data_IF_176276524505
#
_entry.id   IF_176276524505
#
_cell.length_a   1.000
_cell.length_b   1.000
_cell.length_c   1.000
_cell.angle_alpha   90.00
_cell.angle_beta   90.00
_cell.angle_gamma   90.00
#
_symmetry.space_group_name_H-M   'P 1'
#
loop_
_entity.id
_entity.type
_entity.pdbx_description
1 polymer ?
#
# COMPACT_ATOMS: atom_id res chain seq x y z
N UNK A 1 24.72 -22.22 0.91
CA UNK A 1 24.13 -21.18 0.80
C UNK A 1 22.80 -20.56 0.88
N UNK A 2 21.95 -21.18 1.33
CA UNK A 2 20.53 -20.75 1.18
C UNK A 2 20.16 -20.16 3.47
N UNK A 3 21.32 -20.76 4.07
CA UNK A 3 21.26 -20.51 5.36
C UNK A 3 22.07 -19.45 5.72
N UNK A 4 23.28 -19.18 4.37
CA UNK A 4 24.28 -18.04 4.91
C UNK A 4 24.06 -16.65 4.17
N UNK A 5 22.60 -16.79 3.90
CA UNK A 5 22.16 -15.58 2.77
C UNK A 5 22.43 -14.32 4.11
N UNK A 6 22.60 -14.08 5.64
CA UNK A 6 22.24 -13.30 6.04
C UNK A 6 24.09 -12.84 6.76
N UNK A 7 24.78 -14.24 6.72
CA UNK A 7 26.12 -14.03 7.02
C UNK A 7 26.97 -13.31 6.03
N UNK A 8 27.10 -13.75 4.70
CA UNK A 8 27.91 -13.89 3.62
C UNK A 8 27.22 -12.41 3.27
N UNK A 9 28.17 -11.09 2.68
CA UNK A 9 27.63 -10.25 1.88
C UNK A 9 27.29 -10.63 0.51
N UNK A 10 26.31 -10.40 0.38
CA UNK A 10 26.18 -10.48 -1.80
C UNK A 10 25.14 -11.74 -1.86
N UNK A 11 25.69 -12.77 -0.41
CA UNK A 11 25.35 -14.37 -1.28
C UNK A 11 23.80 -14.04 -1.74
N UNK A 12 22.65 -13.25 -1.57
CA UNK A 12 21.48 -13.24 -2.03
C UNK A 12 21.81 -13.43 -3.96
N UNK A 13 22.56 -12.21 -3.82
CA UNK A 13 22.81 -12.11 -5.72
C UNK A 13 23.72 -13.09 -6.16
N UNK A 14 24.45 -13.84 -5.87
CA UNK A 14 24.86 -14.72 -6.37
C UNK A 14 23.93 -16.39 -6.15
N UNK A 15 23.22 -16.25 -5.57
CA UNK A 15 22.30 -17.75 -5.38
C UNK A 15 20.95 -17.00 -6.54
N UNK A 16 20.43 -15.71 -7.21
CA UNK A 16 19.69 -15.72 -7.63
C UNK A 16 19.86 -16.54 -9.10
N UNK A 17 20.68 -16.62 -10.02
CA UNK A 17 21.11 -17.14 -10.85
C UNK A 17 20.94 -18.76 -10.89
N UNK A 18 21.10 -19.68 -9.61
CA UNK A 18 20.77 -20.89 -8.83
C UNK A 18 19.76 -21.28 -8.86
N UNK A 19 19.21 -20.54 -8.29
CA UNK A 19 17.74 -19.83 -8.28
C UNK A 19 16.44 -20.09 -9.22
N UNK A 20 16.65 -19.03 -10.36
CA UNK A 20 16.17 -19.08 -11.51
C UNK A 20 16.13 -19.97 -12.41
N UNK A 21 17.46 -20.93 -12.65
CA UNK A 21 17.98 -21.96 -13.16
C UNK A 21 16.44 -23.33 -12.40
N UNK A 22 16.76 -23.53 -11.42
CA UNK A 22 15.86 -24.34 -10.36
C UNK A 22 14.35 -24.32 -10.91
N UNK A 23 14.30 -23.02 -10.79
CA UNK A 23 12.95 -22.99 -10.95
C UNK A 23 12.19 -23.09 -12.67
N UNK A 24 13.07 -22.89 -14.11
CA UNK A 24 13.26 -22.99 -14.88
C UNK A 24 13.25 -24.66 -15.16
N UNK A 25 13.20 -25.19 -14.35
CA UNK A 25 13.47 -26.80 -14.46
C UNK A 25 13.33 -27.87 -13.57
N UNK A 26 12.67 -27.31 -12.55
CA UNK A 26 12.16 -28.51 -11.64
C UNK A 26 10.88 -30.00 -11.83
N UNK A 27 11.99 -30.74 -11.80
CA UNK A 27 11.53 -31.79 -11.47
C UNK A 27 12.52 -33.01 -10.92
N UNK A 28 12.06 -33.79 -10.16
CA UNK A 28 12.83 -34.54 -8.82
C UNK A 28 13.96 -35.12 -9.37
N UNK A 29 14.35 -36.08 -10.63
CA UNK A 29 15.04 -37.04 -10.82
C UNK A 29 16.27 -36.21 -11.71
N UNK A 30 17.09 -36.31 -11.47
CA UNK A 30 18.48 -35.77 -12.18
C UNK A 30 18.96 -34.56 -13.03
N UNK A 31 19.37 -33.39 -13.10
CA UNK A 31 19.68 -32.14 -13.38
C UNK A 31 21.09 -32.23 -13.91
N UNK A 32 21.27 -32.46 -15.30
CA UNK A 32 22.48 -31.92 -15.99
C UNK A 32 23.01 -30.29 -15.15
N UNK A 33 23.81 -30.40 -14.86
CA UNK A 33 24.70 -29.25 -14.23
C UNK A 33 25.40 -28.63 -16.10
N UNK A 34 24.58 -27.51 -15.70
CA UNK A 34 24.96 -26.42 -17.19
C UNK A 34 25.77 -25.78 -16.98
N UNK A 35 26.77 -25.57 -18.04
CA UNK A 35 28.12 -24.56 -18.09
C UNK A 35 28.04 -23.61 -17.30
N UNK A 36 26.58 -22.40 -17.05
CA UNK A 36 26.44 -21.82 -16.90
C UNK A 36 25.84 -21.69 -15.41
N UNK A 37 25.59 -22.76 -14.91
CA UNK A 37 25.64 -22.66 -13.38
C UNK A 37 26.77 -23.60 -12.79
N UNK A 38 27.92 -24.28 -13.14
CA UNK A 38 28.74 -24.40 -13.04
C UNK A 38 29.67 -23.02 -12.34
N UNK A 39 29.63 -22.19 -13.48
CA UNK A 39 30.48 -20.49 -13.14
C UNK A 39 29.76 -19.44 -11.59
N UNK A 40 28.17 -20.16 -11.61
CA UNK A 40 27.72 -19.61 -10.49
C UNK A 40 28.07 -20.04 -9.24
N UNK A 41 28.60 -21.53 -9.11
CA UNK A 41 28.64 -22.38 -7.91
C UNK A 41 30.01 -22.24 -7.58
N UNK A 42 31.04 -22.23 -8.72
CA UNK A 42 32.31 -21.69 -8.12
C UNK A 42 32.66 -20.45 -7.32
N UNK A 43 31.72 -19.54 -7.12
CA UNK A 43 31.60 -18.26 -6.40
C UNK A 43 31.68 -18.97 -5.27
N UNK A 44 30.96 -19.44 -4.89
CA UNK A 44 30.24 -20.83 -3.50
C UNK A 44 31.56 -21.64 -3.46
N UNK A 45 32.48 -22.27 -3.91
CA UNK A 45 32.94 -23.20 -3.44
C UNK A 45 34.62 -22.22 -2.68
N UNK A 46 34.72 -20.85 -3.17
CA UNK A 46 35.89 -20.04 -2.63
C UNK A 46 35.76 -19.66 -1.57
N UNK A 47 36.78 -20.00 -0.89
CA UNK A 47 36.58 -20.14 0.87
C UNK A 47 36.53 -18.57 1.43
N UNK A 48 37.57 -17.77 0.17
CA UNK A 48 37.40 -16.01 0.94
C UNK A 48 36.21 -15.59 0.59
N UNK A 49 35.46 -16.26 -0.13
CA UNK A 49 33.93 -15.34 -0.25
C UNK A 49 33.17 -15.70 0.99
N UNK A 50 32.77 -17.00 1.12
CA UNK A 50 32.24 -17.39 2.32
C UNK A 50 32.83 -17.23 3.90
N UNK A 51 33.92 -17.11 3.95
CA UNK A 51 34.37 -16.53 4.87
C UNK A 51 34.51 -14.88 5.53
N UNK A 52 34.44 -14.31 4.69
CA UNK A 52 34.55 -12.99 4.85
C UNK A 52 33.59 -11.98 5.77
N UNK A 53 32.15 -12.41 5.92
CA UNK A 53 31.53 -12.56 7.03
C UNK A 53 31.20 -10.69 6.76
N UNK A 54 29.72 -10.79 7.09
CA UNK A 54 28.76 -9.27 7.26
C UNK A 54 29.76 -8.42 8.26
N UNK A 55 29.72 -7.06 8.12
CA UNK A 55 30.09 -6.18 9.34
C UNK A 55 28.56 -6.29 9.96
N UNK A 56 28.68 -6.32 11.31
CA UNK A 56 27.64 -5.88 12.32
C UNK A 56 26.91 -4.62 12.37
N UNK A 57 28.30 -3.52 12.24
CA UNK A 57 28.06 -2.10 12.51
C UNK A 57 26.94 -1.35 11.38
N UNK A 58 25.80 -0.87 11.23
CA UNK A 58 25.20 0.09 10.84
C UNK A 58 26.21 0.88 10.40
N UNK A 59 26.38 0.55 8.62
CA UNK A 59 26.74 1.78 7.86
C UNK A 59 25.89 2.65 8.02
N UNK A 60 26.79 4.13 8.46
CA UNK A 60 25.83 5.49 8.43
C UNK A 60 25.65 5.69 6.87
N UNK A 61 24.36 5.78 6.37
CA UNK A 61 24.14 6.47 4.95
C UNK A 61 24.40 7.60 4.67
N UNK A 62 25.52 8.15 3.80
CA UNK A 62 26.05 9.78 3.56
C UNK A 62 25.55 10.30 2.19
N UNK A 63 24.82 9.64 1.29
CA UNK A 63 24.18 10.03 0.52
C UNK A 63 23.11 9.24 0.09
N UNK A 64 22.30 10.24 -0.39
CA UNK A 64 20.67 10.04 -0.44
C UNK A 64 20.88 10.17 -2.22
N UNK A 65 20.02 9.31 -3.13
CA UNK A 65 19.38 9.43 -4.32
C UNK A 65 18.12 9.61 -4.51
N UNK A 66 17.03 10.26 -5.13
CA UNK A 66 15.85 9.97 -5.09
C UNK A 66 15.58 10.02 -7.11
N UNK A 67 14.67 8.56 -7.12
CA UNK A 67 14.72 8.82 -8.58
C UNK A 67 13.42 8.33 -8.51
N UNK A 68 13.16 8.42 -10.31
CA UNK A 68 11.37 8.30 -10.49
C UNK A 68 12.11 7.58 -11.89
N UNK A 69 10.65 7.12 -12.69
CA UNK A 69 10.46 6.71 -13.98
C UNK A 69 9.40 6.89 -14.45
N UNK A 70 8.81 7.31 -16.00
CA UNK A 70 7.32 7.85 -16.17
C UNK A 70 7.90 6.70 -17.47
N UNK A 71 6.71 6.79 -18.15
CA UNK A 71 7.02 5.98 -19.94
C UNK A 71 7.94 6.36 -20.61
N UNK A 72 7.37 8.19 -20.20
CA UNK A 72 7.97 9.07 -21.75
C UNK A 72 9.94 9.17 -21.18
N UNK A 73 10.27 9.57 -19.71
CA UNK A 73 11.47 9.49 -19.65
C UNK A 73 12.10 9.07 -18.11
N UNK A 74 12.98 9.26 -17.20
CA UNK A 74 13.37 8.97 -16.05
C UNK A 74 14.10 10.22 -15.66
N UNK A 75 14.07 10.26 -13.96
CA UNK A 75 14.16 11.75 -13.26
C UNK A 75 15.57 10.97 -12.01
N UNK A 76 16.96 11.42 -11.98
CA UNK A 76 17.52 11.18 -10.78
C UNK A 76 17.97 12.63 -10.10
N UNK A 77 17.87 12.72 -8.75
CA UNK A 77 18.48 13.77 -7.71
C UNK A 77 19.29 13.36 -7.07
N UNK A 78 20.56 13.86 -6.39
CA UNK A 78 21.07 13.59 -5.33
C UNK A 78 21.46 15.21 -5.30
N UNK A 79 21.26 15.01 -4.03
CA UNK A 79 21.51 16.50 -3.02
C UNK A 79 20.98 17.27 -4.20
N UNK A 80 21.75 18.34 -4.66
CA UNK A 80 21.49 19.63 -5.77
C UNK A 80 21.77 18.87 -7.07
N UNK A 81 22.13 18.26 -6.98
CA UNK A 81 22.16 18.01 -8.75
C UNK A 81 21.42 17.18 -9.50
N UNK A 82 20.91 17.59 -10.23
CA UNK A 82 20.04 16.32 -11.55
C UNK A 82 20.26 16.20 -12.35
N UNK A 83 19.97 14.72 -12.66
CA UNK A 83 20.03 14.03 -14.11
C UNK A 83 18.88 13.38 -14.70
N UNK A 84 18.27 13.72 -15.99
CA UNK A 84 17.57 13.21 -16.15
C UNK A 84 17.54 13.13 -17.76
N UNK A 85 16.72 11.58 -18.56
CA UNK A 85 16.79 11.33 -19.91
C UNK A 85 15.73 10.89 -19.94
N UNK A 86 15.44 10.97 -21.80
CA UNK A 86 14.19 10.00 -22.01
C UNK A 86 14.17 8.46 -22.39
N UNK A 87 13.58 7.97 -22.56
CA UNK A 87 14.01 6.07 -23.23
C UNK A 87 13.30 6.31 -24.44
N UNK A 88 13.97 5.54 -25.35
CA UNK A 88 14.03 5.18 -26.75
C UNK A 88 12.63 4.39 -26.59
N UNK A 89 12.40 4.58 -28.47
CA UNK A 89 11.02 3.82 -28.30
C UNK A 89 10.65 2.75 -27.46
N UNK A 90 11.92 1.48 -27.95
CA UNK A 90 12.28 0.25 -27.34
C UNK A 90 12.17 0.00 -26.09
N UNK A 91 12.67 1.09 -25.83
CA UNK A 91 12.18 1.16 -23.62
C UNK A 91 11.58 1.33 -23.63
N UNK A 92 10.69 2.47 -23.74
CA UNK A 92 9.81 2.92 -23.36
C UNK A 92 8.37 1.71 -23.13
N UNK A 93 8.27 0.91 -24.24
CA UNK A 93 7.75 -0.39 -23.95
C UNK A 93 7.62 -1.35 -22.75
N UNK A 94 8.93 -1.60 -22.49
CA UNK A 94 8.76 -2.32 -21.43
C UNK A 94 8.30 -2.01 -20.09
N UNK A 95 8.17 -2.94 -19.43
CA UNK A 95 7.32 -2.58 -17.83
C UNK A 95 7.44 -1.58 -17.16
N UNK A 96 6.84 -1.19 -16.28
CA UNK A 96 7.12 0.22 -15.53
C UNK A 96 8.44 -0.26 -14.30
N UNK A 97 7.58 -1.31 -13.70
CA UNK A 97 8.68 -1.26 -13.02
C UNK A 97 10.52 -1.79 -13.39
N UNK A 98 10.38 -2.11 -14.89
CA UNK A 98 11.91 -2.37 -14.97
C UNK A 98 12.17 -0.92 -15.55
N UNK A 99 11.75 -0.01 -16.02
CA UNK A 99 11.96 1.27 -15.90
C UNK A 99 12.54 2.23 -14.79
N UNK A 100 11.46 1.98 -13.84
CA UNK A 100 11.86 2.36 -12.57
C UNK A 100 13.13 1.77 -11.89
N UNK A 101 13.50 0.74 -12.34
CA UNK A 101 15.06 -0.28 -11.83
C UNK A 101 15.86 0.45 -12.77
N UNK A 102 16.09 0.43 -13.97
CA UNK A 102 16.67 1.20 -15.15
C UNK A 102 17.22 2.76 -14.45
N UNK A 103 16.11 3.54 -14.51
CA UNK A 103 15.87 4.83 -13.63
C UNK A 103 17.50 4.59 -12.82
N UNK A 104 17.01 3.78 -11.75
CA UNK A 104 18.41 3.92 -10.62
C UNK A 104 19.81 3.48 -10.92
N UNK A 105 20.01 2.50 -12.12
CA UNK A 105 21.32 2.00 -12.54
C UNK A 105 21.60 2.97 -13.87
N UNK A 106 21.06 3.64 -14.29
CA UNK A 106 21.43 5.41 -15.07
C UNK A 106 21.46 6.26 -14.20
N UNK A 107 21.04 6.57 -13.32
CA UNK A 107 21.51 7.31 -12.02
C UNK A 107 22.63 7.33 -11.36
N UNK A 108 22.66 5.53 -11.07
CA UNK A 108 24.21 5.93 -10.52
C UNK A 108 25.60 5.72 -11.44
N UNK A 109 25.19 5.28 -12.36
CA UNK A 109 26.53 5.17 -13.21
C UNK A 109 26.69 6.67 -13.98
N UNK A 110 25.41 8.15 -13.59
CA UNK A 110 24.96 9.12 -13.94
C UNK A 110 26.85 9.81 -12.94
N UNK A 111 26.17 9.30 -11.87
CA UNK A 111 27.12 10.15 -10.44
C UNK A 111 28.06 9.03 -9.98
N UNK A 112 28.63 8.22 -10.79
CA UNK A 112 29.32 7.31 -10.40
C UNK A 112 31.04 7.81 -9.50
N UNK A 113 31.29 8.96 -10.52
CA UNK A 113 32.61 9.29 -9.63
C UNK A 113 31.96 9.88 -8.07
N UNK A 114 31.07 10.33 -7.41
CA UNK A 114 30.94 10.63 -6.24
C UNK A 114 30.31 9.89 -5.33
N UNK A 115 30.00 8.53 -6.23
CA UNK A 115 29.30 7.70 -5.19
C UNK A 115 30.66 6.49 -4.50
N UNK A 116 31.92 6.52 -5.41
CA UNK A 116 32.85 5.49 -5.11
C UNK A 116 33.21 5.30 -3.69
N UNK A 117 33.33 3.94 -3.04
CA UNK A 117 33.28 3.97 -1.57
C UNK A 117 31.94 4.46 -0.23
N UNK A 118 31.49 5.18 -1.20
CA UNK A 118 30.02 5.68 -0.46
C UNK A 118 29.01 4.73 0.00
N UNK A 119 28.00 4.65 1.24
CA UNK A 119 27.14 4.47 1.13
C UNK A 119 25.83 5.11 1.05
N UNK A 120 25.09 4.41 -0.02
CA UNK A 120 23.91 5.32 -0.85
C UNK A 120 22.76 4.83 -0.54
N UNK A 121 21.52 5.62 -0.04
CA UNK A 121 20.27 5.21 0.19
C UNK A 121 19.66 5.99 -1.12
N UNK A 122 18.94 4.66 -2.30
CA UNK A 122 18.14 4.93 -2.88
C UNK A 122 16.83 4.97 -2.12
N UNK A 123 16.17 5.91 -2.95
CA UNK A 123 14.49 6.53 -2.77
C UNK A 123 13.65 6.40 -4.03
N UNK A 124 12.97 5.64 -3.76
CA UNK A 124 11.82 5.55 -4.67
C UNK A 124 10.27 5.60 -4.48
N UNK A 125 9.66 5.75 -4.87
CA UNK A 125 7.89 5.41 -4.66
C UNK A 125 7.48 4.15 -5.22
N UNK A 126 8.26 3.07 -5.88
CA UNK A 126 7.92 1.95 -6.06
C UNK A 126 8.70 1.31 -6.10
N UNK A 127 7.35 0.35 -4.61
CA UNK A 127 7.69 -0.43 -3.25
C UNK A 127 8.78 -1.93 -3.93
N UNK A 128 8.02 -2.48 -5.58
CA UNK A 128 8.96 -3.56 -6.22
C UNK A 128 10.38 -3.26 -6.29
N UNK A 129 10.90 -1.80 -7.12
CA UNK A 129 11.84 -1.56 -6.99
C UNK A 129 12.93 -1.46 -5.16
N UNK A 130 12.38 -0.71 -4.48
CA UNK A 130 13.18 -1.00 -3.41
C UNK A 130 13.24 -2.65 -2.78
N UNK A 131 12.33 -3.41 -3.12
CA UNK A 131 12.36 -4.71 -2.49
C UNK A 131 13.39 -5.26 -3.67
N UNK A 132 13.57 -5.16 -4.67
CA UNK A 132 14.13 -6.01 -5.65
C UNK A 132 15.82 -5.29 -5.39
N UNK A 133 15.89 -4.30 -4.86
CA UNK A 133 17.72 -3.55 -4.53
C UNK A 133 18.12 -4.17 -3.26
N UNK A 134 16.90 -4.50 -2.12
CA UNK A 134 17.37 -4.67 -0.70
C UNK A 134 17.28 -5.88 -0.26
N UNK A 135 16.41 -6.96 -1.38
CA UNK A 135 16.31 -8.54 -1.72
C UNK A 135 17.95 -8.83 -2.45
N UNK A 136 18.36 -8.21 -3.43
CA UNK A 136 19.31 -7.96 -4.31
C UNK A 136 18.31 -9.24 -5.45
N UNK A 137 17.56 -8.57 -6.17
CA UNK A 137 16.81 -9.10 -7.18
C UNK A 137 15.85 -9.90 -6.22
N UNK A 138 14.91 -11.15 -7.38
CA UNK A 138 13.81 -11.29 -7.47
C UNK A 138 12.61 -12.59 -8.06
N UNK A 139 12.59 -13.21 -7.82
CA UNK A 139 12.28 -14.99 -8.69
C UNK A 139 11.08 -14.46 -9.90
N UNK A 140 10.25 -13.19 -9.32
CA UNK A 140 9.15 -13.52 -10.29
C UNK A 140 9.14 -12.67 -11.96
N UNK A 141 10.35 -12.12 -11.67
CA UNK A 141 11.01 -11.36 -13.05
C UNK A 141 12.21 -11.48 -13.78
N UNK A 142 13.31 -12.59 -14.59
CA UNK A 142 14.16 -12.70 -14.88
C UNK A 142 14.77 -11.33 -15.70
N UNK A 143 14.09 -10.50 -16.18
CA UNK A 143 14.56 -9.28 -16.39
C UNK A 143 14.88 -8.12 -15.47
N UNK A 144 13.93 -7.73 -14.46
CA UNK A 144 14.35 -7.32 -13.46
C UNK A 144 15.37 -7.99 -12.51
N UNK A 145 15.66 -9.18 -12.44
CA UNK A 145 16.43 -9.79 -11.60
C UNK A 145 17.99 -9.25 -12.06
N UNK A 146 18.19 -9.77 -14.08
CA UNK A 146 18.92 -9.52 -14.42
C UNK A 146 19.29 -7.69 -13.93
N UNK A 147 18.50 -7.03 -14.63
CA UNK A 147 19.23 -5.55 -14.44
C UNK A 147 19.35 -5.41 -12.79
N UNK A 148 18.83 -5.47 -11.84
CA UNK A 148 19.39 -5.84 -10.20
C UNK A 148 21.01 -6.20 -9.97
N UNK A 149 21.01 -7.37 -10.80
CA UNK A 149 22.14 -8.02 -10.99
C UNK A 149 23.87 -7.03 -11.73
N UNK A 150 23.01 -6.15 -12.78
CA UNK A 150 23.95 -5.50 -13.55
C UNK A 150 24.34 -3.81 -12.22
N UNK A 151 23.09 -3.63 -11.64
CA UNK A 151 23.33 -2.66 -10.34
C UNK A 151 24.18 -3.21 -9.39
N UNK A 152 23.85 -4.46 -8.67
CA UNK A 152 24.61 -4.77 -7.63
C UNK A 152 26.68 -5.20 -8.12
N UNK A 153 26.54 -5.62 -9.02
CA UNK A 153 27.76 -5.89 -9.71
C UNK A 153 28.55 -4.43 -9.80
N UNK A 154 27.95 -3.34 -10.59
CA UNK A 154 28.11 -2.01 -10.85
C UNK A 154 28.77 -1.36 -9.08
N UNK A 155 27.68 -1.69 -8.47
CA UNK A 155 27.45 -1.66 -6.80
C UNK A 155 29.41 -2.06 -5.94
N UNK A 156 29.36 -3.22 -6.53
CA UNK A 156 30.42 -3.95 -5.73
C UNK A 156 32.09 -3.37 -6.38
N UNK A 157 31.84 -3.74 -7.59
CA UNK A 157 33.05 -2.81 -8.64
C UNK A 157 33.55 -1.86 -8.24
N UNK A 158 32.56 -0.90 -7.67
CA UNK A 158 33.02 0.68 -7.46
C UNK A 158 33.09 0.76 -5.58
N UNK A 159 32.99 -0.10 -5.06
CA UNK A 159 33.31 0.05 -3.54
C UNK A 159 31.78 0.67 -3.00
N UNK A 160 30.74 0.35 -3.51
CA UNK A 160 29.37 1.31 -3.28
C UNK A 160 28.49 0.59 -2.24
N UNK A 161 28.22 0.66 -1.02
CA UNK A 161 27.08 0.14 -0.39
C UNK A 161 25.76 0.23 -0.48
N UNK A 162 24.63 0.05 -1.25
CA UNK A 162 23.01 0.06 -1.50
C UNK A 162 22.33 -0.32 -0.64
N UNK A 163 21.40 0.81 -0.14
CA UNK A 163 20.57 0.60 0.60
C UNK A 163 19.22 1.09 -0.46
N UNK A 164 17.91 0.67 -0.71
CA UNK A 164 16.80 1.35 -1.07
C UNK A 164 15.52 1.23 0.14
N UNK A 165 15.17 2.67 0.67
CA UNK A 165 13.68 2.94 1.13
C UNK A 165 12.74 3.55 0.21
N UNK A 166 11.34 3.17 0.96
CA UNK A 166 10.25 3.51 -0.03
C UNK A 166 9.95 5.47 0.12
N UNK A 167 9.70 5.93 -0.83
CA UNK A 167 8.90 7.30 -0.11
C UNK A 167 7.43 7.63 -0.68
N UNK A 168 6.60 8.01 -0.35
CA UNK A 168 5.38 8.40 -0.57
C UNK A 168 5.72 9.46 -2.06
N UNK A 169 4.85 9.30 -3.31
CA UNK A 169 5.28 9.83 -4.54
C UNK A 169 4.66 11.28 -3.89
N UNK A 170 3.78 11.79 -3.30
CA UNK A 170 3.45 13.30 -2.91
C UNK A 170 4.82 14.03 -2.45
N UNK A 171 6.31 13.51 -1.89
CA UNK A 171 7.39 13.65 -1.30
C UNK A 171 8.11 13.42 -2.73
N UNK A 172 7.70 12.93 -3.55
CA UNK A 172 9.17 12.47 -5.26
C UNK A 172 8.68 13.99 -5.78
N UNK A 173 8.69 14.39 -5.59
CA UNK A 173 8.41 16.24 -6.14
C UNK A 173 9.40 16.33 -7.75
N UNK A 174 10.22 16.16 -7.36
CA UNK A 174 11.73 16.91 -8.13
C UNK A 174 11.93 15.73 -9.49
N UNK A 175 12.32 14.24 -8.81
CA UNK A 175 12.72 13.03 -9.51
C UNK A 175 11.06 12.85 -10.41
N UNK A 176 9.80 13.16 -9.85
CA UNK A 176 8.54 12.73 -10.90
C UNK A 176 8.59 14.23 -11.99
N UNK A 177 9.35 15.33 -11.72
CA UNK A 177 8.98 16.26 -12.50
C UNK A 177 10.38 16.14 -13.58
N UNK A 178 11.52 15.43 -13.56
CA UNK A 178 12.37 15.19 -14.05
C UNK A 178 12.42 13.91 -15.16
N UNK A 179 11.55 13.06 -14.73
CA UNK A 179 10.98 12.13 -15.27
C UNK A 179 9.88 12.25 -16.44
N UNK A 180 8.79 13.33 -16.33
CA UNK A 180 7.79 13.75 -17.12
C UNK A 180 8.05 14.88 -18.53
N UNK A 181 9.07 15.81 -18.27
CA UNK A 181 9.51 16.63 -18.87
C UNK A 181 8.10 17.74 -18.99
N UNK A 182 6.91 17.57 -18.39
CA UNK A 182 5.64 17.67 -18.83
C UNK A 182 5.45 18.55 -17.21
N UNK A 183 4.75 19.98 -17.63
CA UNK A 183 4.20 20.86 -16.38
C UNK A 183 3.15 19.90 -15.62
N UNK A 184 3.57 20.06 -14.54
CA UNK A 184 2.01 19.64 -13.73
C UNK A 184 1.03 20.24 -13.72
N UNK A 185 0.34 19.23 -14.00
CA UNK A 185 -1.34 20.12 -14.65
C UNK A 185 -1.72 20.96 -13.34
N UNK A 186 -1.59 21.45 -12.32
CA UNK A 186 -1.52 21.75 -11.26
C UNK A 186 -1.23 22.87 -11.54
N UNK A 187 -0.08 23.59 -12.25
CA UNK A 187 0.48 24.63 -12.25
C UNK A 187 0.28 25.89 -13.66
N UNK A 188 -0.85 24.95 -14.41
CA UNK A 188 -1.24 25.62 -15.51
C UNK A 188 -2.19 27.18 -14.92
N UNK A 189 -1.51 27.96 -15.66
CA UNK A 189 -2.46 29.33 -15.61
C UNK A 189 -2.39 30.02 -16.95
N UNK A 190 -3.89 30.71 -16.63
CA UNK A 190 -4.05 32.05 -17.81
C UNK A 190 -3.70 32.97 -18.15
N UNK A 191 -2.80 33.38 -19.28
CA UNK A 191 -2.03 34.18 -19.59
C UNK A 191 -2.47 35.54 -18.88
N UNK A 192 -1.46 36.13 -18.06
CA UNK A 192 -1.83 37.46 -17.28
C UNK A 192 -2.50 38.60 -18.02
N UNK A 193 -2.00 38.87 -18.98
CA UNK A 193 -2.97 39.89 -20.28
C UNK A 193 -4.07 39.47 -20.34
N UNK A 194 -4.73 38.28 -20.52
CA UNK A 194 -6.30 38.01 -20.76
C UNK A 194 -6.64 37.94 -19.08
N UNK A 195 -6.19 37.56 -18.20
CA UNK A 195 -6.57 37.59 -17.00
C UNK A 195 -7.40 38.77 -16.43
N UNK A 196 -5.98 40.03 -16.75
CA UNK A 196 -6.21 41.37 -16.89
C UNK A 196 -7.25 41.96 -17.41
N UNK A 197 -7.62 41.80 -18.58
CA UNK A 197 -8.85 41.85 -19.40
C UNK A 197 -10.14 41.74 -19.22
N UNK A 198 -10.17 40.05 -18.07
CA UNK A 198 -10.89 39.06 -17.49
C UNK A 198 -11.43 40.33 -16.22
N UNK A 199 -10.26 40.44 -15.23
CA UNK A 199 -10.66 41.62 -13.88
C UNK A 199 -11.04 42.89 -14.29
N UNK A 200 -11.04 43.92 -15.71
CA UNK A 200 -11.86 44.78 -16.32
C UNK A 200 -12.83 44.32 -16.41
N UNK A 201 -13.39 43.38 -16.66
CA UNK A 201 -14.71 43.14 -16.97
C UNK A 201 -15.27 42.57 -15.89
N UNK A 202 -15.12 41.83 -15.05
CA UNK A 202 -15.64 41.19 -14.02
C UNK A 202 -15.39 41.61 -12.36
N UNK A 203 -14.71 42.69 -11.99
CA UNK A 203 -13.84 42.95 -11.19
C UNK A 203 -12.61 41.93 -10.85
N UNK A 204 -11.94 42.58 -9.90
CA UNK A 204 -10.70 41.96 -9.81
C UNK A 204 -10.60 41.20 -8.25
N UNK A 205 -10.52 39.89 -8.13
CA UNK A 205 -10.60 38.92 -6.99
C UNK A 205 -9.80 39.01 -6.12
N UNK A 206 -10.23 39.00 -5.09
CA UNK A 206 -9.12 39.82 -3.56
C UNK A 206 -8.19 38.71 -3.19
N UNK A 207 -8.01 37.34 -4.03
CA UNK A 207 -7.55 36.50 -3.50
C UNK A 207 -7.47 35.51 -4.74
N UNK A 208 -6.40 34.38 -4.96
CA UNK A 208 -6.45 33.72 -5.61
C UNK A 208 -6.08 32.59 -5.05
N UNK A 209 -7.83 31.56 -4.95
CA UNK A 209 -7.47 30.04 -3.82
C UNK A 209 -6.59 29.23 -4.47
N UNK A 210 -6.42 28.76 -5.52
CA UNK A 210 -5.37 27.91 -5.35
C UNK A 210 -3.99 27.94 -6.25
N UNK A 211 -3.30 28.49 -6.39
CA UNK A 211 -2.05 29.38 -6.57
C UNK A 211 -1.05 29.22 -6.25
N UNK A 212 0.04 28.39 -6.50
CA UNK A 212 1.67 29.08 -6.18
C UNK A 212 2.31 30.34 -6.05
N UNK A 213 2.72 30.45 -5.83
CA UNK A 213 3.88 31.93 -5.54
C UNK A 213 4.29 32.06 -7.25
N UNK A 214 4.25 31.21 -7.75
CA UNK A 214 4.46 31.08 -9.23
C UNK A 214 3.97 31.66 -10.21
N UNK A 215 2.75 31.09 -10.34
CA UNK A 215 1.18 31.32 -10.91
C UNK A 215 0.20 31.81 -10.57
N UNK A 216 0.09 32.75 -9.61
CA UNK A 216 -0.82 33.44 -9.24
C UNK A 216 -1.15 34.88 -10.18
N UNK A 217 -2.59 34.55 -10.13
CA UNK A 217 -2.92 36.24 -10.68
C UNK A 217 -3.26 37.41 -9.97
N UNK A 218 -3.50 37.09 -8.87
CA UNK A 218 -3.57 38.37 -7.46
C UNK A 218 -2.33 38.50 -6.57
N UNK A 219 -2.34 39.32 -5.55
CA UNK A 219 -1.52 39.68 -4.66
C UNK A 219 -1.17 38.70 -3.45
N UNK A 220 -2.83 38.41 -3.22
CA UNK A 220 -2.83 37.77 -2.14
C UNK A 220 -3.52 36.15 -2.32
N UNK A 221 -2.89 34.84 -2.25
CA UNK A 221 -3.13 33.58 -2.71
C UNK A 221 -2.89 32.57 -1.68
N UNK A 222 -3.62 31.32 -1.76
CA UNK A 222 -3.25 30.46 -1.19
C UNK A 222 -3.03 29.46 -1.81
N UNK A 223 -1.96 28.63 -1.25
CA UNK A 223 -0.99 27.44 -2.33
C UNK A 223 -0.71 26.32 -1.20
N UNK A 224 -1.27 25.27 -1.54
CA UNK A 224 -1.42 23.77 -1.12
C UNK A 224 0.30 23.48 -0.74
N UNK A 225 1.18 24.27 -1.44
CA UNK A 225 2.44 24.02 -0.25
C UNK A 225 2.60 25.14 0.28
N UNK A 226 3.40 24.97 1.78
CA UNK A 226 3.60 25.93 2.41
C UNK A 226 4.79 26.62 1.94
N UNK A 227 4.41 28.71 1.85
CA UNK A 227 5.01 29.19 1.45
C UNK A 227 4.65 30.59 2.20
N UNK A 228 6.45 30.83 2.49
CA UNK A 228 5.89 32.69 3.47
C UNK A 228 5.27 33.82 2.92
N UNK A 229 4.84 34.13 1.49
CA UNK A 229 3.95 34.48 1.19
C UNK A 229 2.57 33.97 0.80
N UNK A 230 2.05 33.50 1.28
CA UNK A 230 0.98 32.76 0.86
C UNK A 230 -0.07 32.99 2.34
N UNK A 231 -1.18 33.31 1.77
CA UNK A 231 -2.19 33.86 2.97
C UNK A 231 -2.79 32.27 3.42
N UNK A 232 -2.79 31.18 3.26
CA UNK A 232 -3.30 29.91 3.87
C UNK A 232 -2.74 29.05 2.72
N UNK A 233 -2.86 27.69 3.48
CA UNK A 233 -2.47 26.88 3.12
C UNK A 233 -3.30 25.65 2.35
N UNK A 234 -4.79 26.20 2.09
CA UNK A 234 -5.85 25.45 1.40
C UNK A 234 -6.74 26.55 1.87
N UNK A 235 -7.23 27.04 0.70
CA UNK A 235 -8.38 28.01 0.67
C UNK A 235 -9.78 27.59 1.09
N UNK A 236 -9.71 25.89 0.95
CA UNK A 236 -10.76 25.17 1.80
C UNK A 236 -10.78 25.17 3.39
N UNK A 237 -9.94 25.58 3.88
CA UNK A 237 -9.36 25.56 5.60
C UNK A 237 -9.86 26.59 5.89
N UNK A 238 -10.34 28.26 5.42
CA UNK A 238 -10.24 29.16 5.55
C UNK A 238 -12.24 29.50 6.05
N UNK A 239 -11.88 30.22 7.15
CA UNK A 239 -13.48 30.39 7.41
C UNK A 239 -13.65 31.68 6.32
N UNK A 240 -14.46 30.80 5.32
CA UNK A 240 -15.42 32.48 4.74
C UNK A 240 -16.25 33.34 5.24
N UNK A 241 -16.80 33.00 6.38
CA UNK A 241 -17.74 33.82 6.97
C UNK A 241 -17.60 35.38 7.27
N UNK A 242 -16.30 35.67 7.49
CA UNK A 242 -15.80 36.93 7.39
C UNK A 242 -15.31 37.85 6.17
N UNK A 243 -15.14 36.87 5.02
CA UNK A 243 -14.57 37.92 4.17
C UNK A 243 -15.74 38.23 2.74
N UNK A 244 -16.97 37.30 2.69
CA UNK A 244 -18.59 37.40 1.65
C UNK A 244 -18.97 38.92 2.02
N UNK A 245 -19.24 39.41 1.64
CA UNK A 245 -20.28 41.32 1.89
C UNK A 245 -21.27 40.20 1.71
N UNK A 246 -22.41 40.21 2.52
CA UNK A 246 -23.83 39.71 2.97
C UNK A 246 -24.46 39.70 1.35
N UNK A 247 -24.98 38.91 1.14
CA UNK A 247 -26.00 38.75 -0.19
C UNK A 247 -27.26 36.92 0.52
N UNK A 248 -28.10 37.47 0.05
CA UNK A 248 -29.26 36.48 0.93
C UNK A 248 -29.89 35.26 0.30
N UNK A 249 -30.42 34.70 0.67
CA UNK A 249 -31.26 32.78 -0.12
C UNK A 249 -31.83 33.26 -0.65
N UNK A 250 -31.81 32.27 -1.88
CA UNK A 250 -33.40 31.95 -2.60
C UNK A 250 -33.70 30.20 -2.01
N UNK A 251 -34.99 30.77 -2.19
CA UNK A 251 -36.22 30.15 -1.73
C UNK A 251 -36.33 28.39 -2.22
N UNK A 252 -36.13 27.55 -1.44
CA UNK A 252 -37.21 25.84 -1.73
C UNK A 252 -39.00 26.16 -2.14
N UNK A 253 -39.18 25.63 -2.83
CA UNK A 253 -41.00 24.97 -2.74
C UNK A 253 -41.24 24.42 -4.00
N UNK A 254 -41.89 22.96 -3.15
CA UNK A 254 -42.82 22.72 -4.24
C UNK A 254 -42.75 21.28 -5.19
N UNK A 255 -43.04 20.21 -5.76
CA UNK A 255 -43.91 19.45 -4.75
C UNK A 255 -43.91 17.90 -5.76
N UNK A 256 -43.87 16.64 -5.28
CA UNK A 256 -44.85 15.85 -4.94
C UNK A 256 -45.56 14.35 -5.50
N UNK A 257 -45.27 13.47 -4.46
CA UNK A 257 -46.06 12.15 -4.56
C UNK A 257 -46.15 10.86 -5.78
N UNK A 258 -45.94 10.17 -5.44
CA UNK A 258 -46.71 9.05 -5.38
C UNK A 258 -46.19 7.85 -4.75
N UNK A 259 -47.35 7.20 -4.07
CA UNK A 259 -46.94 5.54 -3.86
C UNK A 259 -47.76 5.15 -4.44
N UNK A 260 -47.28 3.70 -4.47
CA UNK A 260 -48.18 2.48 -4.67
C UNK A 260 -48.03 1.19 -3.89
N UNK A 261 -49.15 -0.24 -3.77
CA UNK A 261 -49.10 -0.38 -2.16
C UNK A 261 -48.44 -1.38 -2.26
N UNK A 262 -48.25 -1.38 -0.67
CA UNK A 262 -47.79 -2.29 0.31
C UNK A 262 -48.06 -3.65 0.17
N UNK A 263 -47.35 -5.07 0.16
CA UNK A 263 -47.87 -6.09 0.65
C UNK A 263 -47.12 -6.38 1.85
N UNK A 264 -48.13 -6.71 3.13
CA UNK A 264 -46.80 -6.94 4.33
C UNK A 264 -47.06 -8.47 4.26
N UNK A 265 -45.64 -8.63 4.94
CA UNK A 265 -45.29 -9.60 5.95
C UNK A 265 -44.69 -9.48 7.34
N UNK A 266 -45.46 -9.50 8.14
CA UNK A 266 -44.68 -9.40 9.71
C UNK A 266 -43.86 -10.49 10.20
N UNK A 267 -43.78 -10.40 11.60
CA UNK A 267 -42.08 -10.94 11.52
C UNK A 267 -42.01 -11.81 11.93
N UNK A 268 -40.99 -13.09 11.08
CA UNK A 268 -40.36 -13.89 11.51
C UNK A 268 -38.75 -13.89 11.75
N UNK A 269 -37.78 -14.10 12.93
CA UNK A 269 -36.64 -13.56 12.91
C UNK A 269 -35.41 -14.45 12.00
N UNK A 270 -35.66 -13.94 10.14
CA UNK A 270 -35.08 -14.65 9.36
C UNK A 270 -33.06 -14.58 9.78
N UNK A 271 -32.96 -15.10 10.31
CA UNK A 271 -31.01 -15.24 10.56
C UNK A 271 -30.42 -15.29 9.03
N UNK A 272 -30.73 -14.04 8.72
CA UNK A 272 -30.34 -13.52 7.28
C UNK A 272 -28.71 -14.17 6.97
N UNK A 273 -27.69 -14.99 6.64
CA UNK A 273 -27.02 -15.65 6.27
C UNK A 273 -26.24 -14.13 4.81
N UNK A 274 -24.96 -13.82 5.50
CA UNK A 274 -24.76 -13.06 4.52
C UNK A 274 -24.30 -13.80 3.32
N UNK A 275 -23.65 -15.55 2.95
CA UNK A 275 -23.28 -16.45 2.38
C UNK A 275 -24.63 -16.80 1.70
N UNK A 276 -25.54 -16.76 2.19
CA UNK A 276 -26.97 -17.49 1.72
C UNK A 276 -27.42 -16.25 0.78
N UNK A 277 -27.16 -15.42 1.11
CA UNK A 277 -27.79 -14.22 0.13
C UNK A 277 -26.65 -13.98 -1.32
N UNK A 278 -25.53 -14.23 -0.88
CA UNK A 278 -24.44 -14.29 -2.05
C UNK A 278 -24.98 -15.70 -3.19
N UNK A 279 -24.92 -16.48 -2.39
CA UNK A 279 -25.45 -17.46 -2.78
C UNK A 279 -26.81 -18.06 -3.69
N UNK A 280 -27.55 -17.12 -3.20
CA UNK A 280 -29.05 -17.08 -3.66
C UNK A 280 -28.27 -16.18 -5.30
N UNK A 281 -27.88 -15.01 -5.26
CA UNK A 281 -27.65 -14.32 -6.23
C UNK A 281 -26.77 -15.57 -7.21
N UNK A 282 -25.66 -16.31 -6.98
CA UNK A 282 -25.46 -17.30 -8.25
C UNK A 282 -26.47 -18.16 -8.81
N UNK A 283 -27.77 -18.44 -7.81
CA UNK A 283 -28.21 -19.62 -8.40
C UNK A 283 -29.12 -18.62 -9.20
N UNK A 284 -29.71 -17.64 -8.65
CA UNK A 284 -29.88 -16.57 -9.83
C UNK A 284 -29.56 -16.50 -11.02
N UNK A 285 -27.87 -16.11 -11.76
CA UNK A 285 -27.62 -15.91 -12.51
C UNK A 285 -26.81 -17.72 -13.53
N UNK A 286 -27.60 -18.42 -12.25
CA UNK A 286 -27.60 -19.78 -13.40
C UNK A 286 -26.85 -20.79 -13.33
N UNK A 287 -25.74 -20.61 -11.73
CA UNK A 287 -24.68 -21.86 -11.31
C UNK A 287 -25.17 -22.87 -11.18
N UNK A 288 -23.98 -23.82 -11.21
CA UNK A 288 -24.42 -25.18 -11.05
C UNK A 288 -24.18 -25.28 -9.51
N UNK A 289 -24.60 -26.06 -8.23
CA UNK A 289 -24.59 -26.29 -6.96
C UNK A 289 -22.76 -26.52 -6.26
N UNK A 290 -22.15 -27.01 -7.40
CA UNK A 290 -20.31 -27.44 -7.85
C UNK A 290 -19.56 -26.28 -7.68
N UNK A 291 -20.39 -25.14 -8.69
CA UNK A 291 -19.41 -23.87 -9.18
C UNK A 291 -19.76 -23.25 -7.65
N UNK A 292 -21.07 -23.14 -7.53
CA UNK A 292 -21.21 -21.98 -6.53
C UNK A 292 -20.42 -22.17 -5.03
N UNK A 293 -20.72 -23.58 -4.55
CA UNK A 293 -19.21 -24.21 -3.72
C UNK A 293 -17.81 -23.50 -4.12
N UNK A 294 -17.53 -23.90 -5.32
CA UNK A 294 -16.46 -23.16 -5.60
C UNK A 294 -15.49 -21.47 -5.24
N UNK A 295 -17.39 -20.96 -5.53
CA UNK A 295 -17.17 -19.29 -5.39
C UNK A 295 -17.37 -19.11 -4.36
N UNK A 296 -18.17 -19.96 -3.51
CA UNK A 296 -17.95 -19.67 -2.43
C UNK A 296 -16.74 -19.40 -1.52
N UNK A 297 -16.23 -20.68 -1.72
CA UNK A 297 -14.53 -20.97 -1.26
C UNK A 297 -13.43 -20.16 -1.56
N UNK A 298 -13.87 -18.71 -2.31
CA UNK A 298 -12.91 -18.24 -2.69
C UNK A 298 -12.67 -16.74 -1.77
N UNK A 299 -13.55 -17.07 -0.80
CA UNK A 299 -13.28 -16.01 0.36
C UNK A 299 -12.57 -16.88 1.42
N UNK A 300 -11.86 -15.87 1.95
CA UNK A 300 -11.04 -16.43 3.55
C UNK A 300 -12.02 -16.56 4.60
N UNK A 301 -11.71 -17.62 5.50
CA UNK A 301 -13.13 -17.69 6.43
C UNK A 301 -12.76 -16.45 7.61
N UNK A 302 -11.94 -15.97 7.32
CA UNK A 302 -11.90 -14.41 7.95
C UNK A 302 -12.77 -13.35 7.25
N UNK A 303 -12.64 -13.29 6.21
CA UNK A 303 -12.98 -12.68 5.60
C UNK A 303 -14.89 -12.40 5.55
N UNK A 304 -15.47 -13.53 5.56
CA UNK A 304 -16.62 -14.17 5.71
C UNK A 304 -17.20 -13.83 6.91
N UNK A 305 -16.71 -14.48 8.37
CA UNK A 305 -16.86 -13.65 9.43
C UNK A 305 -17.24 -11.97 9.55
N UNK A 306 -16.02 -11.73 8.69
CA UNK A 306 -15.82 -10.18 8.79
C UNK A 306 -17.15 -9.39 8.23
N UNK A 307 -17.94 -10.18 7.01
CA UNK A 307 -18.98 -9.57 5.58
C UNK A 307 -20.33 -10.01 6.53
N UNK A 308 -20.01 -11.23 7.78
CA UNK A 308 -22.00 -11.53 8.24
C UNK A 308 -21.67 -10.91 9.24
N UNK A 309 -20.95 -10.23 10.28
CA UNK A 309 -21.10 -9.28 11.20
C UNK A 309 -21.63 -7.94 10.62
N UNK A 310 -20.96 -7.82 9.72
CA UNK A 310 -20.92 -6.47 8.78
C UNK A 310 -22.95 -6.14 8.34
N UNK A 311 -22.83 -7.95 7.55
CA UNK A 311 -24.62 -7.84 7.12
C UNK A 311 -25.64 -7.86 8.49
N UNK A 312 -25.32 -8.77 9.57
CA UNK A 312 -26.12 -8.68 10.45
C UNK A 312 -26.71 -6.69 11.20
N UNK A 313 -25.36 -6.33 11.09
CA UNK A 313 -26.05 -4.41 11.29
C UNK A 313 -26.56 -3.94 10.13
N UNK A 314 -26.38 -3.94 8.76
CA UNK A 314 -27.18 -4.00 7.59
C UNK A 314 -28.55 -3.99 7.76
N UNK A 315 -29.29 -5.79 8.29
CA UNK A 315 -30.11 -6.16 8.46
C UNK A 315 -30.71 -5.37 9.63
N UNK A 316 -30.26 -5.18 10.61
CA UNK A 316 -30.89 -4.58 11.87
C UNK A 316 -31.23 -2.96 11.50
N UNK A 317 -30.44 -2.31 10.72
CA UNK A 317 -30.65 -1.06 10.23
C UNK A 317 -31.96 -0.98 9.21
N UNK A 318 -31.94 -1.77 8.16
CA UNK A 318 -32.99 -1.98 7.06
C UNK A 318 -34.12 -2.23 8.30
N UNK A 319 -34.05 -3.15 8.95
CA UNK A 319 -35.79 -3.92 9.74
C UNK A 319 -36.15 -2.85 10.41
N UNK A 320 -35.24 -1.82 11.11
CA UNK A 320 -35.61 -1.02 12.03
C UNK A 320 -36.60 0.23 10.81
N UNK A 321 -36.36 0.39 9.74
CA UNK A 321 -36.59 1.40 8.56
C UNK A 321 -37.51 0.85 7.56
N UNK A 322 -38.25 -0.36 7.52
CA UNK A 322 -38.96 -1.42 6.51
C UNK A 322 -38.69 -1.32 5.23
N UNK A 323 -36.84 -1.48 5.39
CA UNK A 323 -36.06 -1.69 4.01
C UNK A 323 -35.98 -2.80 3.38
N UNK A 324 -36.07 -2.97 1.64
CA UNK A 324 -35.81 -4.54 1.42
C UNK A 324 -34.36 -5.06 1.41
N UNK A 325 -34.34 -6.51 2.02
CA UNK A 325 -32.50 -6.39 2.22
C UNK A 325 -31.93 -6.82 1.15
N UNK A 326 -32.58 -6.95 0.12
CA UNK A 326 -32.06 -8.01 -1.14
C UNK A 326 -32.24 -6.84 -2.41
N UNK A 327 -33.20 -5.37 -2.37
CA UNK A 327 -33.36 -4.61 -3.34
C UNK A 327 -33.39 -3.43 -2.66
N UNK A 328 -32.25 -3.15 -2.44
CA UNK A 328 -32.24 -1.57 -1.45
C UNK A 328 -31.64 -0.55 -2.47
N UNK A 329 -32.46 0.52 -2.48
CA UNK A 329 -32.02 1.58 -3.61
C UNK A 329 -30.96 2.15 -3.11
N UNK A 330 -30.01 2.72 -4.51
CA UNK A 330 -28.84 3.52 -4.21
C UNK A 330 -29.36 4.43 -3.08
N UNK A 331 -30.05 5.35 -2.98
CA UNK A 331 -30.30 6.35 -2.15
C UNK A 331 -29.98 5.60 -0.56
N UNK A 332 -30.62 4.31 -0.15
CA UNK A 332 -30.65 3.54 0.57
C UNK A 332 -29.67 3.24 1.22
N UNK A 333 -28.78 2.96 0.21
CA UNK A 333 -27.56 2.76 0.66
C UNK A 333 -26.49 3.39 1.30
N UNK A 334 -26.71 4.82 0.59
CA UNK A 334 -26.06 6.05 0.02
C UNK A 334 -26.91 6.65 2.15
N UNK A 335 -27.78 6.52 2.39
CA UNK A 335 -28.31 6.69 3.71
C UNK A 335 -27.89 5.89 5.08
N UNK A 336 -27.33 4.35 4.62
CA UNK A 336 -27.14 3.66 5.75
C UNK A 336 -25.55 4.17 5.36
N UNK A 337 -24.86 4.12 4.64
CA UNK A 337 -22.89 4.87 4.94
C UNK A 337 -23.11 5.79 5.83
N UNK A 338 -24.26 7.13 5.66
CA UNK A 338 -24.14 7.96 6.11
C UNK A 338 -24.70 7.92 7.74
N UNK A 339 -25.59 6.91 7.75
CA UNK A 339 -25.71 6.49 9.42
C UNK A 339 -24.19 6.28 10.03
N UNK A 340 -23.81 4.87 9.11
CA UNK A 340 -22.26 4.54 9.52
C UNK A 340 -21.50 6.04 10.30
N UNK A 341 -21.03 6.79 9.44
CA UNK A 341 -20.41 7.64 9.68
C UNK A 341 -20.90 8.64 10.87
N UNK A 342 -22.34 8.99 10.85
CA UNK A 342 -22.83 9.93 12.05
C UNK A 342 -22.95 8.92 13.46
N UNK A 343 -22.64 7.74 13.53
CA UNK A 343 -22.59 6.39 14.59
C UNK A 343 -20.56 6.59 15.05
N UNK A 344 -20.03 7.79 14.18
CA UNK A 344 -18.68 7.74 15.06
C UNK A 344 -17.71 6.60 14.35
N UNK A 345 -18.42 5.42 13.31
CA UNK A 345 -16.95 4.68 12.56
C UNK A 345 -16.38 5.53 11.52
N UNK A 346 -15.20 5.00 11.66
CA UNK A 346 -13.96 5.67 10.73
C UNK A 346 -13.67 4.90 9.49
N UNK A 347 -13.45 5.36 8.53
CA UNK A 347 -13.54 5.52 7.48
C UNK A 347 -13.42 3.96 6.99
N UNK A 348 -12.21 3.29 6.83
CA UNK A 348 -11.94 1.67 6.75
C UNK A 348 -13.00 0.91 7.31
N UNK A 349 -13.46 1.08 8.29
CA UNK A 349 -15.28 0.37 8.77
C UNK A 349 -16.15 0.50 7.79
N UNK A 350 -16.31 1.86 7.13
CA UNK A 350 -17.28 2.39 6.14
C UNK A 350 -17.37 1.60 4.74
N UNK A 351 -15.91 2.10 4.50
CA UNK A 351 -15.50 1.39 3.32
C UNK A 351 -15.47 -0.49 3.27
N UNK A 352 -15.31 -0.95 4.40
CA UNK A 352 -15.63 -2.21 4.55
C UNK A 352 -17.18 -3.06 4.35
N UNK A 353 -18.07 -1.80 4.89
CA UNK A 353 -19.25 -1.92 4.72
C UNK A 353 -19.97 -1.66 2.87
N UNK A 354 -19.41 -0.78 2.76
CA UNK A 354 -19.63 -0.81 1.03
C UNK A 354 -18.65 -1.57 0.06
N UNK A 355 -18.13 -2.68 0.82
CA UNK A 355 -17.43 -3.42 -0.01
C UNK A 355 -18.35 -5.20 0.04
N UNK A 356 -18.64 -5.02 1.31
CA UNK A 356 -20.32 -6.09 0.97
C UNK A 356 -20.97 -5.95 0.54
N UNK A 357 -22.04 -4.95 0.62
CA UNK A 357 -22.86 -3.81 -0.14
C UNK A 357 -22.90 -5.02 -1.26
N UNK A 358 -22.04 -3.69 -2.22
CA UNK A 358 -21.38 -3.89 -3.33
C UNK A 358 -22.22 -5.96 -3.68
N UNK A 359 -21.39 -6.83 -2.80
CA UNK A 359 -21.63 -8.21 -3.41
C UNK A 359 -22.77 -8.78 -2.70
N UNK A 360 -23.47 -8.53 -2.37
CA UNK A 360 -24.95 -8.52 -1.58
C UNK A 360 -25.99 -8.04 -2.49
N UNK A 361 -25.93 -7.23 -2.63
CA UNK A 361 -27.09 -6.40 -3.76
C UNK A 361 -26.76 -6.35 -4.99
N UNK A 362 -28.17 -6.69 -5.65
CA UNK A 362 -27.84 -6.51 -7.53
C UNK A 362 -27.10 -5.43 -7.52
N UNK A 363 -26.66 -5.46 -9.27
CA UNK A 363 -26.28 -4.07 -9.86
C UNK A 363 -27.66 -3.25 -10.31
N UNK A 364 -26.84 -1.91 -10.14
CA UNK A 364 -27.73 -0.72 -10.76
C UNK A 364 -27.09 -0.15 -11.66
N UNK A 365 -27.70 0.55 -12.97
CA UNK A 365 -27.23 0.70 -13.93
C UNK A 365 -26.08 0.42 -14.56
N UNK A 366 -25.69 -0.90 -14.50
CA UNK A 366 -25.03 -2.34 -14.73
C UNK A 366 -23.45 -2.05 -13.91
N UNK A 367 -23.65 -1.15 -12.57
CA UNK A 367 -22.27 -0.69 -11.97
C UNK A 367 -22.85 -1.42 -10.51
N UNK A 368 -22.01 -2.41 -9.96
CA UNK A 368 -21.39 -3.02 -8.73
C UNK A 368 -21.99 -1.49 -7.47
N UNK A 369 -23.27 -1.66 -6.92
CA UNK A 369 -23.29 -0.93 -5.88
C UNK A 369 -22.24 0.08 -5.07
N UNK A 370 -21.57 -0.79 -4.97
CA UNK A 370 -20.02 -0.12 -3.89
C UNK A 370 -18.86 0.65 -5.06
N UNK A 371 -19.47 0.52 -6.40
CA UNK A 371 -18.74 1.05 -7.17
C UNK A 371 -19.04 2.24 -7.81
N UNK A 372 -20.63 2.48 -8.02
CA UNK A 372 -21.36 3.83 -8.53
C UNK A 372 -20.76 4.96 -8.14
N UNK A 373 -21.30 6.16 -9.14
CA UNK A 373 -19.67 7.45 -8.75
C UNK A 373 -20.68 7.86 -7.40
N UNK A 374 -21.90 8.25 -7.33
CA UNK A 374 -22.64 8.41 -6.11
C UNK A 374 -21.82 8.23 -4.75
N UNK A 375 -21.93 6.52 -4.57
CA UNK A 375 -21.59 6.19 -3.09
C UNK A 375 -19.66 6.32 -3.12
N UNK A 376 -18.99 5.82 -4.30
CA UNK A 376 -17.50 6.51 -4.42
C UNK A 376 -17.36 7.92 -3.85
N UNK A 377 -18.27 9.41 -4.08
CA UNK A 377 -18.52 10.17 -3.82
C UNK A 377 -18.50 10.08 -2.45
N UNK A 378 -19.44 9.78 -2.17
CA UNK A 378 -20.04 9.93 -0.53
C UNK A 378 -18.72 9.11 0.17
N UNK A 379 -18.05 8.19 -0.32
CA UNK A 379 -17.12 7.36 0.67
C UNK A 379 -15.83 8.36 0.94
N UNK A 380 -15.61 9.08 -0.38
CA UNK A 380 -14.85 10.26 -0.64
C UNK A 380 -14.69 11.08 0.60
N UNK A 381 -16.22 11.85 0.56
CA UNK A 381 -16.98 12.55 1.98
C UNK A 381 -16.85 12.33 2.99
N UNK A 382 -16.42 11.39 3.44
CA UNK A 382 -16.51 10.40 4.36
C UNK A 382 -14.91 10.31 4.71
N UNK A 383 -14.25 10.33 4.25
CA UNK A 383 -12.54 10.39 4.09
C UNK A 383 -11.94 11.89 4.20
N UNK A 384 -13.00 12.74 4.07
CA UNK A 384 -12.29 14.01 3.92
C UNK A 384 -12.97 14.87 4.79
N UNK A 385 -13.90 14.52 5.49
CA UNK A 385 -14.53 14.90 6.89
C UNK A 385 -13.78 14.45 8.31
N UNK A 386 -13.44 13.11 7.90
CA UNK A 386 -12.80 12.54 9.17
C UNK A 386 -11.66 11.15 8.64
N UNK A 387 -10.33 12.22 8.31
CA UNK A 387 -9.43 11.23 7.67
C UNK A 387 -8.38 9.82 8.61
N UNK A 388 -8.73 8.93 8.31
CA UNK A 388 -7.51 8.09 9.37
C UNK A 388 -6.53 8.45 9.80
N UNK A 389 -6.76 8.92 11.46
CA UNK A 389 -5.36 9.43 12.17
C UNK A 389 -4.73 7.80 12.34
N UNK A 390 -3.68 7.71 12.16
CA UNK A 390 -2.71 7.19 12.53
C UNK A 390 -2.00 7.53 13.99
N UNK A 391 -3.09 6.56 14.77
CA UNK A 391 -2.49 6.86 15.89
C UNK A 391 -0.59 6.45 15.73
N UNK A 392 0.56 6.96 15.94
CA UNK A 392 1.67 7.51 16.02
C UNK A 392 1.52 6.88 16.96
N UNK A 393 2.54 5.59 17.31
CA UNK A 393 2.06 4.99 18.89
C UNK A 393 3.44 5.38 19.44
N UNK A 394 2.95 5.60 21.14
CA UNK A 394 4.16 6.61 21.91
C UNK A 394 5.36 5.67 21.62
N UNK A 395 6.40 6.84 21.45
CA UNK A 395 7.62 6.41 21.66
C UNK A 395 8.34 5.54 22.72
N UNK A 396 8.45 4.21 22.41
CA UNK A 396 8.39 2.89 23.25
C UNK A 396 9.95 3.21 23.04
N UNK A 397 10.92 2.97 24.31
CA UNK A 397 12.16 3.03 24.49
C UNK A 397 12.31 1.51 24.84
N UNK A 398 12.81 1.04 23.71
CA UNK A 398 13.58 -0.54 23.74
C UNK A 398 14.26 -0.76 25.05
N UNK A 399 15.10 -0.18 25.43
CA UNK A 399 16.14 -0.01 26.25
C UNK A 399 15.86 -0.04 27.91
N UNK A 400 14.47 0.85 27.84
CA UNK A 400 13.76 0.97 28.87
C UNK A 400 12.65 -0.60 29.29
N UNK A 401 12.26 -0.96 28.38
CA UNK A 401 11.71 -2.63 27.73
C UNK A 401 12.37 -3.41 28.44
N UNK A 402 13.70 -3.66 28.11
CA UNK A 402 14.25 -4.83 28.26
C UNK A 402 15.28 -4.69 29.54
N UNK A 403 15.67 -3.51 30.36
CA UNK A 403 15.92 -2.90 31.42
C UNK A 403 14.70 -3.46 32.51
N UNK A 404 13.07 -3.25 32.29
CA UNK A 404 12.32 -3.99 33.06
C UNK A 404 11.95 -5.29 32.50
N UNK A 405 12.43 -6.13 32.08
CA UNK A 405 12.46 -7.72 31.65
C UNK A 405 13.62 -7.95 32.78
N UNK A 406 14.49 -7.30 33.17
CA UNK A 406 15.59 -7.90 34.14
C UNK A 406 15.28 -7.58 35.50
N UNK A 407 14.35 -6.85 35.87
CA UNK A 407 13.80 -6.63 37.10
C UNK A 407 12.60 -7.48 37.71
N UNK A 408 12.22 -8.00 39.02
CA UNK A 408 11.07 -8.44 39.28
C UNK A 408 9.88 -7.67 38.75
N UNK A 409 8.98 -8.88 37.94
CA UNK A 409 8.74 -10.04 38.07
C UNK A 409 9.53 -10.66 37.19
N UNK A 410 9.91 -10.35 36.40
CA UNK A 410 10.52 -10.96 35.49
C UNK A 410 11.86 -11.66 35.53
N UNK A 411 12.85 -11.58 36.50
CA UNK A 411 13.42 -12.34 36.94
C UNK A 411 13.62 -12.29 38.69
N UNK A 412 14.30 -13.47 39.74
CA UNK A 412 14.73 -14.44 38.69
C UNK A 412 14.62 -15.64 38.25
N UNK A 413 14.74 -15.89 36.61
CA UNK A 413 13.93 -16.78 35.96
C UNK A 413 14.19 -18.30 36.45
N UNK A 414 14.60 -18.88 37.67
CA UNK A 414 14.39 -19.95 38.38
C UNK A 414 13.18 -19.90 39.39
N UNK A 415 12.80 -18.60 39.70
CA UNK A 415 11.14 -18.28 40.42
C UNK A 415 10.38 -17.80 39.95
N UNK A 416 9.90 -17.18 38.46
CA UNK A 416 9.25 -16.87 37.84
C UNK A 416 8.05 -17.16 37.41
N UNK A 417 6.66 -16.76 37.71
CA UNK A 417 5.38 -17.53 37.36
C UNK A 417 5.34 -17.43 35.98
N UNK A 418 5.14 -18.56 35.50
CA UNK A 418 4.83 -18.93 34.21
C UNK A 418 4.11 -17.76 33.18
N UNK A 419 3.44 -16.99 33.39
CA UNK A 419 2.91 -15.78 33.44
C UNK A 419 3.52 -14.84 32.63
N UNK A 420 4.46 -14.57 33.71
CA UNK A 420 5.72 -13.63 33.41
C UNK A 420 6.98 -14.03 32.63
N UNK A 421 7.24 -15.54 32.98
CA UNK A 421 7.78 -15.86 32.13
C UNK A 421 7.76 -16.19 30.39
N UNK A 422 6.16 -16.37 30.03
CA UNK A 422 5.42 -16.15 29.09
C UNK A 422 5.58 -15.26 27.96
N UNK A 423 5.22 -14.01 29.28
CA UNK A 423 5.35 -12.56 28.60
C UNK A 423 6.93 -12.34 28.09
N UNK A 424 7.77 -12.49 29.00
CA UNK A 424 9.28 -11.91 28.56
C UNK A 424 9.66 -13.18 27.66
N UNK A 425 9.34 -14.12 27.12
CA UNK A 425 9.84 -14.64 26.02
C UNK A 425 8.77 -14.56 24.66
N UNK A 426 7.64 -14.45 24.88
CA UNK A 426 6.94 -13.89 23.98
C UNK A 426 7.54 -12.52 23.28
N UNK A 427 7.90 -11.38 24.23
CA UNK A 427 8.24 -10.48 23.68
C UNK A 427 9.81 -10.16 23.35
N UNK A 428 10.41 -11.22 23.50
CA UNK A 428 11.72 -11.14 22.99
C UNK A 428 12.02 -12.13 21.67
N UNK A 429 10.81 -13.30 21.21
CA UNK A 429 10.42 -13.55 20.44
C UNK A 429 10.37 -12.88 19.07
N UNK A 430 9.21 -11.90 19.56
CA UNK A 430 8.72 -11.06 18.86
C UNK A 430 9.38 -9.97 18.66
N UNK A 431 10.47 -9.11 19.45
CA UNK A 431 11.46 -8.06 18.46
C UNK A 431 12.84 -8.72 18.13
N UNK A 432 13.02 -9.82 17.87
CA UNK A 432 14.22 -10.51 17.53
C UNK A 432 13.51 -11.49 16.11
N UNK A 433 12.24 -11.72 15.89
CA UNK A 433 11.72 -12.42 14.42
C UNK A 433 11.30 -10.95 14.02
N UNK A 434 11.06 -9.66 14.41
CA UNK A 434 10.52 -8.68 13.29
C UNK A 434 9.21 -8.91 12.69
N UNK A 435 8.48 -9.89 12.84
CA UNK A 435 7.46 -10.43 12.44
C UNK A 435 6.15 -10.02 13.12
N UNK A 436 5.14 -9.75 12.01
CA UNK A 436 3.35 -9.28 12.94
C UNK A 436 3.28 -10.44 13.35
N UNK A 437 3.02 -10.10 14.81
CA UNK A 437 2.30 -10.49 16.42
C UNK A 437 1.40 -12.02 15.68
N UNK A 438 0.42 -12.06 15.07
CA UNK A 438 0.12 -12.98 13.72
C UNK A 438 0.73 -14.47 14.16
N UNK A 439 1.94 -14.33 13.34
CA UNK A 439 2.48 -15.68 13.47
C UNK A 439 3.39 -16.06 14.37
N UNK A 440 3.30 -15.47 15.55
CA UNK A 440 3.92 -16.10 16.61
C UNK A 440 2.60 -17.15 17.29
N UNK A 441 1.77 -17.20 16.98
CA UNK A 441 0.27 -18.05 17.87
C UNK A 441 0.03 -18.74 16.76
N UNK A 442 0.82 -18.82 15.66
CA UNK A 442 0.42 -19.83 14.75
C UNK A 442 1.74 -20.89 15.02
N UNK A 443 2.41 -21.00 15.43
CA UNK A 443 3.20 -21.91 16.43
C UNK A 443 3.28 -22.60 17.52
N UNK A 444 2.21 -22.27 18.19
CA UNK A 444 1.48 -23.19 19.43
C UNK A 444 0.49 -24.06 18.97
N UNK A 445 0.89 -24.99 17.95
CA UNK A 445 -0.08 -26.25 17.80
C UNK A 445 0.81 -27.27 18.75
N UNK A 446 0.22 -27.52 19.78
CA UNK A 446 0.62 -28.63 20.56
C UNK A 446 1.46 -29.63 19.47
N UNK A 447 2.88 -29.25 19.93
CA UNK A 447 3.65 -30.95 19.27
C UNK A 447 2.92 -32.11 19.96
N UNK A 448 1.93 -33.02 19.09
CA UNK A 448 1.78 -34.44 19.84
C UNK A 448 2.56 -35.32 19.39
N UNK A 449 3.71 -35.64 20.31
CA UNK A 449 4.30 -36.87 19.83
C UNK A 449 3.77 -37.82 19.24
N UNK A 450 3.63 -37.83 18.22
CA UNK A 450 3.21 -39.39 17.48
C UNK A 450 4.22 -40.27 17.58
N UNK A 451 4.32 -41.22 18.83
CA UNK A 451 4.78 -42.19 18.94
C UNK A 451 5.03 -43.50 17.97
N UNK A 452 6.19 -43.53 17.33
CA UNK A 452 6.07 -44.37 15.71
C UNK A 452 6.44 -46.11 16.64
N UNK A 453 5.17 -45.98 17.27
CA UNK A 453 5.04 -47.80 17.27
C UNK A 453 3.45 -48.26 17.00
N UNK A 454 3.33 -48.72 16.10
CA UNK A 454 2.49 -49.83 15.61
C UNK A 454 1.88 -49.49 13.82
N UNK A 455 2.94 -50.12 13.40
CA UNK A 455 2.18 -50.89 12.19
C UNK A 455 1.00 -52.00 12.64
N UNK A 456 -0.19 -52.18 11.91
CA UNK A 456 -0.86 -53.80 11.32
C UNK A 456 -2.03 -53.15 10.92
N UNK A 457 -1.83 -53.58 9.78
CA UNK A 457 -2.82 -54.18 9.01
C UNK A 457 -4.43 -53.40 8.79
N UNK A 458 -5.06 -53.76 7.20
CA UNK A 458 -6.07 -54.26 6.48
C UNK A 458 -7.14 -53.68 6.71
N UNK A 459 -7.86 -53.25 5.98
CA UNK A 459 -8.15 -53.43 4.42
C UNK A 459 -9.13 -51.78 3.88
#
# INVERSE_FOLDING_TARGET
MASCIELIPNARLYMRPIQLHLLSFWRPACHPVTQHLKSHLIWWLNSANTLKGRSLQPQQTCITITTDASKTGYGGVMDKKIFQGEWSVLESKKHINYLELEAVVLTIKHFLNYLIGKSVLIRSDNITVVQYINKQGGTKSPQSCYKTWELWTLAIQSNITLKAAHIMGKKNIIADYLSRKKILHTEWSLNTQIVQKLFLLWDQPLMDLFASAENRQTKVFCSWIPHPQAFALDALTISWEKILPSQSPIQSDLLSVNRGPKSFIGPRGIQSDCLASINRSFQAEGFSKEARNLLSASWRKGTQKDYSAKFKKYCSWCSTREINLHNATLNQVADFLAYLFESGLQYRTIAGYRSMLSKVLPQVDNTAVGQHPYITRLIKGVFNSRPPTTKLLPEWDLQLVLTLLQKEPFEPIENIDLKHLTFKTVFLVSITTFRRWRFAVSQSEPFLYEDTTKRHYIY
#
